data_IF_449230342165
#
_entry.id   IF_449230342165
#
_cell.length_a   1.000
_cell.length_b   1.000
_cell.length_c   1.000
_cell.angle_alpha   90.00
_cell.angle_beta   90.00
_cell.angle_gamma   90.00
#
_symmetry.space_group_name_H-M   'P 1'
#
loop_
_entity.id
_entity.type
_entity.pdbx_description
1 polymer ?
#
# COMPACT_ATOMS: atom_id res chain seq x y z
N UNK A 1 -17.30 -27.94 -19.10
CA UNK A 1 -17.58 -26.14 -18.78
C UNK A 1 -17.95 -25.93 -19.73
N UNK A 2 -19.06 -25.93 -19.80
CA UNK A 2 -19.57 -24.76 -20.63
C UNK A 2 -20.32 -23.55 -20.97
N UNK A 3 -18.82 -22.81 -21.32
CA UNK A 3 -18.40 -22.03 -21.68
C UNK A 3 -19.26 -21.07 -22.39
N UNK A 4 -19.87 -21.61 -23.45
CA UNK A 4 -20.46 -21.11 -24.37
C UNK A 4 -22.36 -20.44 -23.44
N UNK A 5 -22.95 -21.22 -22.70
CA UNK A 5 -24.02 -20.87 -21.89
C UNK A 5 -23.18 -19.95 -20.59
N UNK A 6 -22.52 -20.04 -20.40
CA UNK A 6 -21.53 -18.55 -19.72
C UNK A 6 -21.81 -17.37 -20.08
N UNK A 7 -20.83 -17.38 -21.33
CA UNK A 7 -21.30 -15.88 -22.28
C UNK A 7 -22.23 -15.65 -22.53
N UNK A 8 -23.27 -16.47 -22.95
CA UNK A 8 -25.04 -16.10 -23.32
C UNK A 8 -25.47 -15.95 -22.12
N UNK A 9 -25.54 -16.09 -21.09
CA UNK A 9 -25.87 -15.16 -19.63
C UNK A 9 -25.25 -14.33 -19.60
N UNK A 10 -23.75 -14.01 -19.57
CA UNK A 10 -23.43 -12.93 -19.13
C UNK A 10 -24.15 -11.34 -20.28
N UNK A 11 -24.10 -11.89 -21.57
CA UNK A 11 -24.82 -11.05 -22.93
C UNK A 11 -26.16 -10.71 -22.49
N UNK A 12 -26.45 -11.65 -22.48
CA UNK A 12 -28.44 -11.28 -21.34
C UNK A 12 -28.16 -10.05 -20.09
N UNK A 13 -27.27 -10.69 -19.56
CA UNK A 13 -27.30 -9.85 -18.24
C UNK A 13 -26.87 -8.20 -18.49
N UNK A 14 -25.73 -7.90 -19.77
CA UNK A 14 -25.32 -7.06 -20.05
C UNK A 14 -26.52 -6.34 -20.61
N UNK A 15 -27.45 -7.06 -21.30
CA UNK A 15 -28.48 -6.25 -22.27
C UNK A 15 -29.39 -5.35 -21.21
N UNK A 16 -29.85 -6.81 -20.41
CA UNK A 16 -30.83 -5.72 -19.70
C UNK A 16 -30.06 -4.66 -18.28
N UNK A 17 -28.68 -4.73 -18.32
CA UNK A 17 -28.11 -3.80 -17.82
C UNK A 17 -28.45 -2.61 -18.34
N UNK A 18 -28.04 -2.61 -19.62
CA UNK A 18 -27.97 -1.59 -20.86
C UNK A 18 -29.20 -0.96 -21.19
N UNK A 19 -30.11 -1.77 -20.99
CA UNK A 19 -31.93 -1.09 -21.07
C UNK A 19 -31.91 -0.31 -19.63
N UNK A 20 -32.09 -0.83 -18.52
CA UNK A 20 -32.26 -0.24 -17.21
C UNK A 20 -31.14 1.22 -17.43
N UNK A 21 -29.93 1.16 -17.56
CA UNK A 21 -29.62 1.99 -17.83
C UNK A 21 -29.79 3.40 -18.59
N UNK A 22 -30.29 2.89 -19.81
CA UNK A 22 -31.19 4.31 -21.31
C UNK A 22 -31.95 4.23 -20.54
N UNK A 23 -33.36 3.85 -19.45
CA UNK A 23 -34.30 4.16 -19.32
C UNK A 23 -34.29 5.11 -18.29
N UNK A 24 -32.77 4.88 -17.17
CA UNK A 24 -32.13 5.51 -16.36
C UNK A 24 -31.96 7.20 -16.61
N UNK A 25 -31.37 6.96 -18.33
CA UNK A 25 -31.07 8.20 -18.34
C UNK A 25 -31.69 9.03 -19.41
N UNK A 26 -32.76 8.32 -19.81
CA UNK A 26 -33.90 8.93 -20.57
C UNK A 26 -34.97 9.92 -19.39
N UNK A 27 -35.10 9.06 -17.75
CA UNK A 27 -36.12 9.53 -16.68
C UNK A 27 -35.63 11.09 -16.20
N UNK A 28 -33.88 10.98 -16.17
CA UNK A 28 -33.20 11.78 -15.36
C UNK A 28 -31.98 12.16 -15.95
N UNK A 29 -31.87 13.16 -17.25
CA UNK A 29 -31.10 13.59 -17.41
C UNK A 29 -30.31 14.76 -17.07
N UNK A 30 -30.43 15.38 -16.05
CA UNK A 30 -29.82 16.53 -15.53
C UNK A 30 -28.75 14.82 -14.31
N UNK A 31 -29.31 14.25 -13.71
CA UNK A 31 -28.72 13.33 -12.78
C UNK A 31 -27.82 12.12 -13.76
N UNK A 32 -28.14 12.05 -14.71
CA UNK A 32 -27.51 11.28 -15.44
C UNK A 32 -26.03 11.90 -15.97
N UNK A 33 -26.28 13.15 -16.10
CA UNK A 33 -24.90 13.57 -16.60
C UNK A 33 -23.59 14.21 -15.71
N UNK A 34 -24.22 13.90 -14.25
CA UNK A 34 -23.73 14.19 -12.76
C UNK A 34 -22.97 12.80 -12.70
N UNK A 35 -23.76 12.16 -12.97
CA UNK A 35 -23.00 10.60 -12.40
C UNK A 35 -22.21 9.99 -13.83
N UNK A 36 -22.52 10.34 -15.05
CA UNK A 36 -21.50 10.24 -16.26
C UNK A 36 -19.74 11.43 -16.04
N UNK A 37 -20.32 12.35 -15.13
CA UNK A 37 -18.99 13.31 -14.78
C UNK A 37 -18.57 12.86 -14.24
N UNK A 38 -18.83 12.51 -12.72
CA UNK A 38 -18.32 11.56 -11.85
C UNK A 38 -17.64 9.83 -12.42
N UNK A 39 -18.15 9.22 -13.41
CA UNK A 39 -17.55 8.18 -14.04
C UNK A 39 -16.24 8.18 -14.40
N UNK A 40 -16.80 9.41 -15.32
CA UNK A 40 -15.58 10.00 -15.59
C UNK A 40 -13.93 10.69 -15.11
N UNK A 41 -14.60 11.75 -14.26
CA UNK A 41 -13.59 11.80 -13.08
C UNK A 41 -12.54 10.20 -12.54
N UNK A 42 -13.93 9.54 -12.04
CA UNK A 42 -13.01 8.40 -11.59
C UNK A 42 -12.14 7.39 -12.46
N UNK A 43 -12.32 7.48 -13.92
CA UNK A 43 -11.99 6.69 -14.43
C UNK A 43 -10.38 7.67 -14.62
N UNK A 44 -10.05 9.02 -15.03
CA UNK A 44 -9.55 10.31 -14.94
C UNK A 44 -8.39 10.26 -13.74
N UNK A 45 -8.86 9.87 -12.53
CA UNK A 45 -7.89 9.49 -11.13
C UNK A 45 -7.15 8.02 -11.35
N UNK A 46 -8.00 7.36 -11.82
CA UNK A 46 -7.52 5.90 -12.12
C UNK A 46 -6.24 5.67 -13.24
N UNK A 47 -6.29 6.11 -14.15
CA UNK A 47 -5.55 6.39 -15.38
C UNK A 47 -4.26 7.37 -14.85
N UNK A 48 -4.24 8.34 -14.16
CA UNK A 48 -3.70 9.18 -13.43
C UNK A 48 -2.82 7.88 -12.17
N UNK A 49 -3.17 7.15 -11.57
CA UNK A 49 -3.03 6.67 -10.50
C UNK A 49 -1.46 5.45 -11.50
N UNK A 50 -2.16 4.96 -12.54
CA UNK A 50 -1.80 4.18 -13.29
C UNK A 50 -0.45 4.59 -13.94
N UNK A 51 -0.40 5.62 -14.40
CA UNK A 51 0.83 6.49 -15.00
C UNK A 51 1.65 6.52 -13.97
N UNK A 52 1.53 7.25 -12.56
CA UNK A 52 1.76 7.19 -11.47
C UNK A 52 3.04 6.20 -11.10
N UNK A 53 1.89 4.77 -10.69
CA UNK A 53 2.69 3.39 -10.25
C UNK A 53 3.49 3.02 -11.90
N UNK A 54 3.52 3.36 -12.51
CA UNK A 54 4.31 2.81 -13.79
C UNK A 54 5.38 3.70 -13.96
N UNK A 55 5.95 4.84 -13.40
CA UNK A 55 6.98 5.76 -13.41
C UNK A 55 7.77 5.34 -12.28
N UNK A 56 8.25 3.91 -12.22
CA UNK A 56 9.65 3.75 -11.67
C UNK A 56 10.24 4.60 -11.94
N UNK A 57 10.47 5.17 -10.59
CA UNK A 57 11.18 6.49 -10.95
C UNK A 57 13.16 5.55 -10.56
N UNK A 58 13.77 5.39 -11.40
CA UNK A 58 15.35 4.84 -11.47
C UNK A 58 15.47 5.89 -10.46
N UNK A 59 16.45 5.22 -9.54
CA UNK A 59 17.00 5.65 -8.33
C UNK A 59 18.10 7.20 -8.85
N UNK A 60 17.65 7.87 -9.02
CA UNK A 60 18.94 9.09 -9.32
C UNK A 60 20.47 8.66 -8.84
N UNK A 61 21.09 8.22 -9.57
CA UNK A 61 22.27 8.31 -9.61
C UNK A 61 23.09 9.31 -10.05
N UNK A 62 23.66 9.68 -8.15
CA UNK A 62 24.28 10.32 -8.12
C UNK A 62 25.62 10.22 -8.68
N UNK A 63 26.12 10.98 -9.55
CA UNK A 63 26.98 10.83 -10.37
C UNK A 63 28.45 10.94 -9.34
N UNK A 64 28.18 9.73 -8.22
CA UNK A 64 29.75 9.57 -8.05
C UNK A 64 30.64 9.30 -8.66
N UNK A 65 31.67 10.00 -8.54
CA UNK A 65 32.98 10.24 -9.36
C UNK A 65 33.56 8.45 -9.80
N UNK A 66 33.36 8.26 -10.99
CA UNK A 66 34.18 6.84 -11.34
C UNK A 66 35.62 6.89 -11.13
N UNK A 67 35.42 5.95 -10.11
CA UNK A 67 36.82 5.70 -9.22
C UNK A 67 37.27 4.78 -10.32
N UNK A 68 38.17 5.35 -10.60
CA UNK A 68 39.09 3.99 -12.09
C UNK A 68 40.22 3.37 -10.93
N UNK A 69 39.51 2.10 -10.69
CA UNK A 69 40.55 1.30 -9.55
C UNK A 69 41.81 0.72 -10.44
N UNK A 70 42.43 1.90 -10.08
CA UNK A 70 44.15 1.92 -10.79
C UNK A 70 44.69 0.71 -9.78
N UNK A 71 44.80 0.13 -8.87
CA UNK A 71 45.27 -1.10 -7.87
C UNK A 71 44.47 -2.28 -7.79
N UNK A 72 44.91 -3.46 -8.01
CA UNK A 72 43.85 -4.34 -7.43
C UNK A 72 43.55 -4.32 -5.91
N UNK A 73 42.30 -4.80 -5.68
CA UNK A 73 41.84 -4.48 -4.41
C UNK A 73 42.42 -5.78 -3.75
N UNK A 74 43.41 -5.32 -2.34
CA UNK A 74 43.80 -6.21 -1.79
C UNK A 74 42.58 -6.44 -1.13
N UNK A 75 42.10 -7.41 -0.46
CA UNK A 75 41.29 -7.64 0.44
C UNK A 75 42.44 -8.20 1.87
N UNK A 76 42.40 -7.23 3.02
CA UNK A 76 43.40 -7.81 4.01
C UNK A 76 43.00 -9.13 4.33
N UNK A 77 43.54 -9.73 5.05
CA UNK A 77 43.15 -10.97 5.63
C UNK A 77 42.61 -10.97 6.46
N UNK A 78 41.16 -11.08 6.78
CA UNK A 78 40.21 -11.12 7.86
C UNK A 78 40.45 -12.17 8.67
N UNK A 79 40.36 -12.00 9.96
CA UNK A 79 40.65 -13.27 10.56
C UNK A 79 39.38 -13.92 10.32
N UNK A 80 39.98 -15.11 10.71
CA UNK A 80 38.85 -16.16 9.95
C UNK A 80 37.95 -16.52 10.97
N UNK A 81 36.31 -16.07 10.10
CA UNK A 81 35.17 -16.16 10.79
C UNK A 81 35.34 -17.81 11.17
N UNK A 82 34.68 -17.86 12.74
CA UNK A 82 34.88 -19.28 13.05
C UNK A 82 33.59 -19.83 12.37
N UNK A 83 33.66 -20.95 11.89
CA UNK A 83 32.44 -21.73 10.85
C UNK A 83 31.48 -21.96 11.40
N UNK A 84 30.67 -21.90 12.78
CA UNK A 84 30.06 -21.48 13.61
C UNK A 84 29.35 -20.15 13.73
N UNK A 85 30.07 -19.58 13.00
CA UNK A 85 28.94 -17.73 13.35
C UNK A 85 28.87 -17.29 12.02
N UNK A 86 28.16 -18.38 11.13
CA UNK A 86 26.76 -18.26 10.31
C UNK A 86 25.92 -18.13 11.05
N UNK A 87 24.78 -17.03 11.29
CA UNK A 87 23.80 -16.48 11.98
C UNK A 87 23.08 -17.83 11.15
N UNK A 88 22.87 -18.88 11.75
CA UNK A 88 21.82 -20.43 11.48
C UNK A 88 20.54 -19.32 11.78
N UNK A 89 19.70 -18.75 11.42
CA UNK A 89 18.98 -18.13 12.38
C UNK A 89 18.06 -18.53 11.24
N UNK A 90 17.63 -19.43 11.15
CA UNK A 90 16.10 -19.91 10.33
C UNK A 90 14.70 -18.59 10.61
N UNK A 91 14.57 -17.71 9.96
CA UNK A 91 13.55 -16.73 9.92
C UNK A 91 12.37 -17.09 10.99
N UNK A 92 11.75 -16.60 11.67
CA UNK A 92 10.75 -17.55 12.32
C UNK A 92 9.73 -16.96 11.83
N UNK A 93 8.69 -16.89 11.24
CA UNK A 93 7.24 -16.05 10.76
C UNK A 93 6.75 -15.43 11.91
N UNK A 94 6.95 -15.59 13.26
CA UNK A 94 6.12 -15.05 14.08
C UNK A 94 7.36 -15.37 15.29
N UNK A 95 7.30 -14.23 16.33
CA UNK A 95 8.15 -14.18 17.23
C UNK A 95 7.58 -15.13 18.21
N UNK A 96 8.32 -16.12 18.56
CA UNK A 96 7.79 -17.01 20.40
C UNK A 96 7.66 -15.99 21.30
N UNK A 97 6.65 -16.10 21.98
CA UNK A 97 6.54 -15.73 23.48
C UNK A 97 7.46 -15.10 24.37
N UNK A 98 8.51 -15.83 24.54
CA UNK A 98 10.07 -16.02 25.53
C UNK A 98 10.70 -14.63 24.46
N UNK A 99 10.76 -14.74 22.88
CA UNK A 99 11.53 -13.77 22.58
C UNK A 99 10.68 -12.12 22.42
N UNK A 100 9.03 -12.68 22.60
CA UNK A 100 8.93 -11.24 23.09
C UNK A 100 8.92 -10.49 23.97
N UNK A 101 9.02 -11.44 25.00
CA UNK A 101 9.27 -11.01 26.51
C UNK A 101 10.81 -10.57 26.69
N UNK A 102 11.66 -10.94 25.65
CA UNK A 102 13.08 -10.69 25.68
C UNK A 102 13.51 -9.59 25.09
N UNK A 103 12.68 -8.80 24.58
CA UNK A 103 12.69 -7.70 23.59
C UNK A 103 11.87 -6.52 23.34
N UNK A 104 10.67 -7.09 24.15
CA UNK A 104 9.34 -5.97 24.13
C UNK A 104 9.23 -5.95 25.64
N UNK A 105 8.98 -4.99 26.17
CA UNK A 105 7.92 -4.65 27.37
C UNK A 105 6.35 -4.31 27.52
N UNK A 106 5.41 -5.03 28.46
CA UNK A 106 4.24 -4.72 28.27
C UNK A 106 4.45 -3.63 28.83
N UNK A 107 3.49 -2.00 28.31
CA UNK A 107 3.16 -1.14 28.82
C UNK A 107 2.25 -1.29 30.24
N UNK A 108 3.08 -0.42 30.80
CA UNK A 108 1.95 -0.35 32.65
C UNK A 108 0.49 0.25 32.25
N UNK A 109 -0.35 -0.22 32.87
CA UNK A 109 -1.89 0.72 32.33
C UNK A 109 -1.67 2.17 33.17
N UNK A 110 -1.03 2.88 33.69
CA UNK A 110 -0.44 4.07 33.91
C UNK A 110 -0.03 4.43 32.58
N UNK A 111 1.08 4.36 31.93
CA UNK A 111 1.13 4.77 30.27
C UNK A 111 -0.20 4.43 29.30
N UNK A 112 -0.59 3.60 29.41
CA UNK A 112 -2.09 3.50 28.44
C UNK A 112 -3.02 4.42 29.08
N UNK A 113 -3.14 5.27 30.66
CA UNK A 113 -3.89 5.74 30.78
C UNK A 113 -3.77 7.33 30.74
N UNK A 114 -2.38 7.16 30.47
CA UNK A 114 -1.31 8.64 29.90
C UNK A 114 -1.56 9.32 28.15
N UNK A 115 -1.71 7.81 27.58
CA UNK A 115 -1.89 7.61 26.22
C UNK A 115 -3.34 8.33 26.14
N UNK A 116 -4.48 7.90 26.64
CA UNK A 116 -5.73 8.32 26.56
C UNK A 116 -6.02 9.57 26.33
N UNK A 117 -5.41 9.71 27.74
CA UNK A 117 -5.30 11.58 27.94
C UNK A 117 -4.50 12.30 26.88
N UNK A 118 -3.93 11.85 26.19
CA UNK A 118 -3.12 12.61 25.50
C UNK A 118 -3.65 12.85 24.33
N UNK A 119 -4.27 11.39 23.64
CA UNK A 119 -5.08 11.38 22.53
C UNK A 119 -6.55 12.29 22.87
N UNK A 120 -7.03 12.25 23.83
CA UNK A 120 -8.18 13.21 24.27
C UNK A 120 -8.31 14.35 24.29
N UNK A 121 -7.12 15.14 24.69
CA UNK A 121 -6.50 16.20 24.55
C UNK A 121 -5.64 16.50 22.73
N UNK A 122 -5.42 16.27 22.23
CA UNK A 122 -5.11 16.32 21.03
C UNK A 122 -6.61 15.82 19.91
N UNK A 123 -7.57 15.38 20.47
CA UNK A 123 -9.08 15.84 19.93
C UNK A 123 -9.84 16.99 20.36
N UNK A 124 -9.19 17.80 21.53
CA UNK A 124 -9.84 18.86 21.96
C UNK A 124 -9.54 19.72 21.46
N UNK A 125 -7.91 19.88 21.38
CA UNK A 125 -7.51 20.88 20.28
C UNK A 125 -7.49 21.09 18.74
N UNK A 126 -7.88 19.88 18.54
CA UNK A 126 -8.41 19.62 17.01
C UNK A 126 -10.02 20.26 16.58
N UNK A 127 -10.85 19.80 17.95
CA UNK A 127 -12.22 20.44 17.51
C UNK A 127 -12.85 21.73 18.67
N UNK A 128 -11.79 21.90 19.11
CA UNK A 128 -11.61 23.31 19.75
C UNK A 128 -11.01 24.42 19.41
N UNK A 129 -10.27 23.92 18.76
CA UNK A 129 -9.84 25.12 17.44
C UNK A 129 -10.51 25.21 15.74
N UNK A 130 -11.45 24.03 15.82
CA UNK A 130 -12.34 24.25 14.63
C UNK A 130 -13.39 25.53 15.25
N UNK A 131 -13.95 26.21 14.38
CA UNK A 131 -14.87 27.34 14.79
C UNK A 131 -15.72 26.78 15.21
#
# INVERSE_FOLDING_TARGET
MDFQGILDNIKEKASSIFEKVREFYEENKMLSYIIAGLVALLLLCIILLCVIAGRKKEPEVIPGTVLELTEPLAIPDGPELPKDYTASRTPKDKWSEEDAEEWFTVPTQKEIDSLSKANDNLINEITGAAP
#
